data_IF_158653608553
#
_entry.id   IF_158653608553
#
_cell.length_a   1.000
_cell.length_b   1.000
_cell.length_c   1.000
_cell.angle_alpha   90.00
_cell.angle_beta   90.00
_cell.angle_gamma   90.00
#
_symmetry.space_group_name_H-M   'P 1'
#
loop_
_entity.id
_entity.type
_entity.pdbx_description
1 polymer ?
#
# COMPACT_ATOMS: atom_id res chain seq x y z
N UNK A 1 -11.96 -6.36 -31.99
CA UNK A 1 -10.73 -5.95 -30.78
C UNK A 1 -11.04 -6.70 -29.26
N UNK A 2 -11.63 -5.92 -28.27
CA UNK A 2 -12.31 -6.49 -27.41
C UNK A 2 -12.32 -7.94 -27.06
N UNK A 3 -12.86 -8.47 -28.40
CA UNK A 3 -13.03 -10.47 -27.78
C UNK A 3 -11.60 -10.75 -28.64
N UNK A 4 -10.65 -10.74 -29.48
CA UNK A 4 -9.57 -10.75 -30.17
C UNK A 4 -8.37 -10.26 -28.82
N UNK A 5 -8.21 -9.48 -27.98
CA UNK A 5 -7.47 -9.20 -26.72
C UNK A 5 -7.66 -10.43 -25.56
N UNK A 6 -8.76 -10.48 -25.36
CA UNK A 6 -9.29 -11.48 -24.36
C UNK A 6 -8.41 -12.59 -24.82
N UNK A 7 -8.94 -13.63 -25.98
CA UNK A 7 -9.12 -14.94 -26.59
C UNK A 7 -7.32 -14.83 -26.92
N UNK A 8 -6.21 -14.01 -26.54
CA UNK A 8 -5.02 -14.20 -27.29
C UNK A 8 -3.81 -13.55 -26.00
N UNK A 9 -4.61 -13.36 -24.80
CA UNK A 9 -4.12 -12.67 -23.83
C UNK A 9 -4.22 -13.25 -22.43
N UNK A 10 -5.58 -13.93 -22.30
CA UNK A 10 -5.90 -14.48 -20.92
C UNK A 10 -5.13 -15.82 -20.61
N UNK A 11 -5.20 -16.88 -21.31
CA UNK A 11 -4.38 -17.88 -20.73
C UNK A 11 -3.05 -17.23 -20.51
N UNK A 12 -2.44 -16.59 -21.12
CA UNK A 12 -1.09 -16.02 -20.31
C UNK A 12 -1.08 -14.97 -19.55
N UNK A 13 -1.89 -14.01 -19.17
CA UNK A 13 -2.01 -13.47 -17.82
C UNK A 13 -2.61 -14.23 -16.40
N UNK A 14 -3.48 -15.57 -16.92
CA UNK A 14 -3.72 -16.75 -15.99
C UNK A 14 -2.20 -17.58 -15.05
N UNK A 15 -1.77 -17.69 -16.73
CA UNK A 15 -0.17 -18.35 -16.10
C UNK A 15 0.58 -17.24 -15.43
N UNK A 16 0.42 -16.03 -15.55
CA UNK A 16 1.88 -15.29 -14.40
C UNK A 16 0.63 -14.90 -13.44
N UNK A 17 -0.63 -15.08 -13.36
CA UNK A 17 -1.16 -15.02 -11.91
C UNK A 17 -1.38 -16.54 -11.15
N UNK A 18 -1.50 -17.47 -11.73
CA UNK A 18 -0.54 -19.07 -11.70
C UNK A 18 0.52 -19.57 -10.79
N UNK A 19 1.50 -18.62 -11.30
CA UNK A 19 2.67 -18.61 -11.11
C UNK A 19 2.97 -17.89 -9.10
N UNK A 20 2.19 -17.45 -8.62
CA UNK A 20 1.99 -16.88 -7.36
C UNK A 20 3.51 -16.99 -6.90
N UNK A 21 4.19 -15.37 -7.69
CA UNK A 21 5.36 -15.02 -7.52
C UNK A 21 5.50 -13.94 -6.27
N UNK A 22 5.74 -13.79 -5.08
CA UNK A 22 5.47 -12.86 -4.57
C UNK A 22 6.33 -11.43 -4.63
N UNK A 23 7.29 -11.59 -5.82
CA UNK A 23 8.06 -10.23 -6.66
C UNK A 23 7.62 -9.63 -7.17
N UNK A 24 6.43 -8.22 -6.77
CA UNK A 24 5.72 -7.37 -7.75
C UNK A 24 6.23 -7.08 -8.64
N UNK A 25 7.75 -6.26 -8.79
CA UNK A 25 8.07 -6.05 -9.66
C UNK A 25 8.06 -6.94 -10.77
N UNK A 26 8.43 -8.06 -11.02
CA UNK A 26 8.71 -9.24 -12.16
C UNK A 26 7.11 -9.67 -12.36
N UNK A 27 6.06 -9.34 -11.44
CA UNK A 27 4.27 -9.98 -11.44
C UNK A 27 4.08 -8.56 -12.68
N UNK A 28 4.39 -7.59 -12.57
CA UNK A 28 4.46 -5.82 -13.04
C UNK A 28 4.66 -6.04 -14.64
N UNK A 29 5.97 -6.50 -14.83
CA UNK A 29 6.96 -6.43 -15.63
C UNK A 29 6.14 -7.45 -16.82
N UNK A 30 5.78 -9.27 -16.04
CA UNK A 30 5.58 -10.05 -16.82
C UNK A 30 4.17 -9.55 -17.28
N UNK A 31 3.26 -8.93 -16.52
CA UNK A 31 1.77 -8.25 -17.07
C UNK A 31 1.59 -7.40 -18.34
N UNK A 32 2.66 -6.63 -18.26
CA UNK A 32 3.27 -5.25 -19.42
C UNK A 32 3.83 -6.63 -20.36
N UNK A 33 4.44 -6.75 -20.79
CA UNK A 33 5.45 -7.77 -21.28
C UNK A 33 3.76 -8.45 -22.46
N UNK A 34 2.65 -9.04 -21.52
CA UNK A 34 1.60 -9.47 -22.40
C UNK A 34 0.97 -8.10 -23.38
N UNK A 35 0.75 -7.48 -22.52
CA UNK A 35 0.22 -6.01 -23.44
C UNK A 35 1.31 -5.40 -24.49
N UNK A 36 2.57 -5.35 -24.39
CA UNK A 36 3.56 -5.21 -25.17
C UNK A 36 3.43 -5.74 -26.21
N UNK A 37 3.24 -7.09 -26.16
CA UNK A 37 3.21 -8.35 -27.37
C UNK A 37 2.46 -8.22 -28.07
N UNK A 38 1.25 -8.42 -27.49
CA UNK A 38 0.06 -8.13 -28.13
C UNK A 38 -0.43 -7.11 -28.99
N UNK A 39 0.37 -5.71 -28.55
CA UNK A 39 0.50 -4.45 -29.61
C UNK A 39 1.55 -4.62 -30.93
N UNK A 40 2.32 -5.39 -30.38
CA UNK A 40 2.94 -5.88 -31.78
C UNK A 40 2.51 -6.72 -32.60
N UNK A 41 1.52 -7.02 -32.48
CA UNK A 41 0.67 -8.35 -33.42
C UNK A 41 0.25 -7.03 -34.11
N UNK A 42 -0.14 -5.98 -34.04
CA UNK A 42 -0.95 -4.62 -34.43
C UNK A 42 -0.08 -3.96 -35.55
N UNK A 43 -0.33 -3.95 -36.66
CA UNK A 43 0.06 -2.91 -37.68
C UNK A 43 0.77 -1.64 -37.01
N UNK A 44 1.72 -1.01 -37.18
CA UNK A 44 2.12 -0.04 -36.80
C UNK A 44 1.26 1.29 -37.24
N UNK A 45 1.06 1.56 -38.19
CA UNK A 45 -0.11 2.44 -38.91
C UNK A 45 -1.15 2.55 -38.11
N UNK A 46 -1.93 1.49 -37.03
CA UNK A 46 -2.89 1.27 -36.66
C UNK A 46 -2.62 1.48 -34.99
N UNK A 47 -1.21 1.08 -34.82
CA UNK A 47 -0.73 0.93 -33.10
C UNK A 47 -1.34 2.02 -31.91
N UNK A 48 -0.74 3.33 -32.72
CA UNK A 48 -0.89 4.33 -31.70
C UNK A 48 -2.05 4.48 -31.77
N UNK A 49 -3.36 4.75 -32.46
CA UNK A 49 -5.27 4.41 -32.69
C UNK A 49 -5.43 3.83 -31.72
N UNK A 50 -5.07 2.54 -31.75
CA UNK A 50 -5.34 1.38 -31.10
C UNK A 50 -5.19 0.61 -29.47
N UNK A 51 -3.77 1.35 -29.73
CA UNK A 51 -3.08 1.33 -27.91
C UNK A 51 -4.45 1.49 -26.51
N UNK A 52 -4.96 2.47 -27.23
CA UNK A 52 -5.27 3.10 -25.51
C UNK A 52 -6.77 2.26 -25.75
N UNK A 53 -7.01 1.81 -26.27
CA UNK A 53 -8.50 0.19 -26.30
C UNK A 53 -7.54 -1.00 -26.15
N UNK A 54 -6.53 -1.25 -26.50
CA UNK A 54 -6.08 -2.35 -26.02
C UNK A 54 -5.64 -2.28 -24.42
N UNK A 55 -4.94 -1.36 -23.57
CA UNK A 55 -4.73 -0.74 -22.58
C UNK A 55 -6.18 -1.22 -21.73
N UNK A 56 -7.21 -0.60 -22.00
CA UNK A 56 -8.42 -0.69 -21.82
C UNK A 56 -8.65 -1.87 -21.43
N UNK A 57 -9.11 -2.97 -22.77
CA UNK A 57 -9.63 -4.79 -23.21
C UNK A 57 -8.28 -5.14 -22.09
N UNK A 58 -7.26 -4.70 -22.14
CA UNK A 58 -6.10 -6.09 -21.22
C UNK A 58 -6.38 -5.80 -20.28
N UNK A 59 -6.48 -4.50 -19.67
CA UNK A 59 -6.46 -4.29 -17.87
C UNK A 59 -7.80 -5.42 -17.30
N UNK A 60 -8.74 -5.09 -18.39
CA UNK A 60 -10.09 -5.94 -18.18
C UNK A 60 -9.61 -7.69 -18.11
N UNK A 61 -8.92 -8.36 -19.12
CA UNK A 61 -8.50 -9.20 -19.12
C UNK A 61 -8.02 -9.79 -18.02
N UNK A 62 -6.45 -8.75 -17.87
CA UNK A 62 -5.72 -9.19 -16.82
C UNK A 62 -6.52 -8.96 -15.04
N UNK A 63 -7.68 -8.34 -14.73
CA UNK A 63 -8.32 -8.61 -13.78
C UNK A 63 -9.16 -9.98 -13.95
N UNK A 64 -10.13 -10.33 -14.88
CA UNK A 64 -10.75 -11.59 -14.36
C UNK A 64 -9.73 -12.45 -14.78
N UNK A 65 -8.25 -12.78 -15.02
CA UNK A 65 -7.70 -13.76 -14.78
C UNK A 65 -7.22 -14.40 -13.66
N UNK A 66 -6.46 -12.92 -13.35
CA UNK A 66 -6.32 -12.86 -11.50
C UNK A 66 -7.17 -12.97 -10.69
N UNK A 67 -8.11 -13.08 -10.64
CA UNK A 67 -9.64 -13.00 -10.18
C UNK A 67 -10.27 -14.25 -10.16
N UNK A 68 -10.19 -14.83 -11.56
CA UNK A 68 -10.32 -16.68 -11.54
C UNK A 68 -9.30 -17.62 -11.13
N UNK A 69 -8.13 -17.40 -11.31
CA UNK A 69 -6.98 -17.98 -10.75
C UNK A 69 -7.24 -18.16 -9.18
N UNK A 70 -7.62 -16.83 -8.62
CA UNK A 70 -7.56 -16.81 -7.16
C UNK A 70 -9.09 -17.62 -6.92
N UNK A 71 -10.06 -17.33 -7.74
CA UNK A 71 -11.14 -18.41 -7.33
C UNK A 71 -11.34 -19.98 -7.33
N UNK A 72 -10.63 -20.13 -8.89
CA UNK A 72 -9.99 -21.90 -8.61
C UNK A 72 -9.14 -22.68 -8.03
N UNK A 73 -7.93 -21.85 -8.18
CA UNK A 73 -6.66 -22.18 -7.71
C UNK A 73 -6.95 -22.11 -5.91
N UNK A 74 -7.52 -20.88 -5.07
CA UNK A 74 -7.04 -20.37 -3.44
C UNK A 74 -6.07 -20.57 -3.51
N UNK A 75 -5.34 -19.42 -4.44
CA UNK A 75 -3.68 -18.43 -4.28
C UNK A 75 -4.05 -17.38 -5.04
N UNK A 76 -3.45 -16.80 -3.97
CA UNK A 76 -3.20 -15.48 -4.43
C UNK A 76 -1.97 -15.07 -4.79
N UNK A 77 -2.10 -13.91 -5.92
CA UNK A 77 -0.91 -13.58 -6.35
C UNK A 77 0.63 -13.68 -6.19
N UNK A 78 0.88 -13.51 -4.50
CA UNK A 78 1.74 -13.61 -4.14
C UNK A 78 2.19 -14.98 -3.92
N UNK A 79 1.01 -16.25 -3.91
CA UNK A 79 1.32 -17.98 -3.89
C UNK A 79 0.87 -17.96 -2.51
N UNK A 80 0.42 -17.02 -1.48
CA UNK A 80 -0.27 -17.14 -0.52
C UNK A 80 -1.69 -17.74 -0.47
N UNK A 81 -2.11 -18.78 0.02
CA UNK A 81 -3.35 -18.97 0.76
C UNK A 81 -4.75 -17.85 1.06
N UNK A 82 -5.85 -18.01 0.84
CA UNK A 82 -6.54 -16.87 1.30
C UNK A 82 -6.89 -16.71 2.77
N UNK A 83 -6.14 -17.40 3.67
CA UNK A 83 -6.44 -17.31 4.80
C UNK A 83 -4.65 -17.21 5.57
N UNK A 84 -3.95 -17.62 4.97
CA UNK A 84 -2.22 -16.99 4.93
C UNK A 84 -2.28 -15.06 5.42
N UNK A 85 -1.30 -14.79 5.89
CA UNK A 85 -0.90 -13.66 6.31
C UNK A 85 0.71 -13.48 6.10
N UNK A 86 0.59 -11.97 5.66
CA UNK A 86 2.22 -12.15 5.25
C UNK A 86 3.35 -12.08 6.52
N UNK A 87 4.59 -12.85 5.98
CA UNK A 87 5.42 -12.84 7.19
C UNK A 87 5.45 -11.15 8.06
N UNK A 88 5.24 -10.92 9.36
CA UNK A 88 5.62 -10.24 9.95
C UNK A 88 6.89 -10.63 11.36
N UNK A 89 7.43 -9.00 11.20
CA UNK A 89 8.87 -8.97 11.85
C UNK A 89 8.57 -7.89 12.55
N UNK A 90 9.19 -7.69 14.09
CA UNK A 90 8.98 -6.29 14.58
C UNK A 90 10.00 -6.12 15.82
N UNK A 91 10.89 -5.05 15.38
CA UNK A 91 12.16 -4.67 16.47
C UNK A 91 11.62 -3.66 17.06
N UNK A 92 11.83 -3.42 18.68
CA UNK A 92 11.32 -2.56 19.23
C UNK A 92 13.09 -1.80 19.65
N UNK A 93 13.21 -0.62 20.07
CA UNK A 93 14.49 0.56 20.51
C UNK A 93 15.52 0.16 19.90
N UNK A 94 14.70 0.35 18.26
CA UNK A 94 15.65 0.57 17.03
C UNK A 94 16.65 1.79 16.55
N UNK A 95 15.88 2.48 17.07
CA UNK A 95 16.79 3.85 17.25
C UNK A 95 16.78 4.43 18.65
N UNK A 96 18.31 5.11 18.79
CA UNK A 96 18.44 5.44 20.14
C UNK A 96 17.84 7.26 20.76
N UNK A 97 17.73 8.08 19.48
CA UNK A 97 17.65 9.05 20.32
C UNK A 97 16.13 9.19 20.69
N UNK A 98 14.67 9.11 20.23
CA UNK A 98 13.34 9.44 20.64
C UNK A 98 13.22 8.03 22.22
N UNK A 99 12.34 8.64 22.88
CA UNK A 99 12.06 7.69 24.03
C UNK A 99 11.81 6.24 23.65
N UNK A 100 10.98 6.16 22.31
CA UNK A 100 10.83 4.87 21.91
C UNK A 100 10.90 4.61 20.90
N UNK A 101 11.18 3.79 20.55
CA UNK A 101 11.72 3.14 18.37
C UNK A 101 10.69 1.83 18.02
N UNK A 102 9.94 1.67 17.30
CA UNK A 102 10.20 0.62 16.73
C UNK A 102 9.98 0.02 15.31
N UNK A 103 10.17 -0.56 14.58
CA UNK A 103 10.48 -0.72 13.70
C UNK A 103 9.03 -2.45 13.02
N UNK A 104 8.25 -2.05 11.84
CA UNK A 104 7.28 -3.37 11.96
C UNK A 104 7.84 -3.45 10.40
N UNK A 105 7.63 -4.59 10.18
CA UNK A 105 7.77 -5.32 8.21
C UNK A 105 6.15 -6.39 8.56
N UNK A 106 5.67 -6.03 7.23
CA UNK A 106 5.39 -6.84 6.73
C UNK A 106 5.50 -7.55 5.54
N UNK A 107 6.34 -8.51 4.84
CA UNK A 107 6.17 -8.47 3.69
C UNK A 107 7.51 -7.75 3.21
N UNK A 108 6.98 -6.94 2.40
CA UNK A 108 7.70 -6.12 1.91
C UNK A 108 7.50 -4.45 2.21
N UNK A 109 6.92 -4.41 2.78
CA UNK A 109 5.46 -3.09 3.79
C UNK A 109 6.77 -3.01 4.93
N UNK A 110 7.51 -1.74 4.99
CA UNK A 110 8.24 -1.32 6.35
C UNK A 110 7.61 -0.07 7.08
N UNK A 111 7.38 -0.38 8.11
CA UNK A 111 7.12 0.95 9.05
C UNK A 111 7.75 1.41 10.26
N UNK A 112 9.18 2.19 10.08
CA UNK A 112 9.64 2.79 11.23
C UNK A 112 8.36 3.79 12.19
N UNK A 113 8.54 3.68 13.27
CA UNK A 113 7.65 4.77 14.30
C UNK A 113 8.40 4.65 15.71
N UNK A 114 8.52 6.11 15.75
CA UNK A 114 9.00 6.93 16.91
C UNK A 114 7.94 7.29 17.77
N UNK A 115 8.65 6.90 19.43
CA UNK A 115 7.73 7.62 20.07
C UNK A 115 8.37 8.46 21.35
N UNK A 116 7.88 9.79 21.42
CA UNK A 116 8.37 10.68 22.13
C UNK A 116 7.63 11.74 23.27
N UNK A 117 8.08 11.32 24.55
CA UNK A 117 7.14 11.80 25.50
C UNK A 117 7.16 13.34 25.89
N UNK A 118 6.03 13.68 26.22
CA UNK A 118 6.11 15.41 26.31
C UNK A 118 5.66 15.72 27.82
N UNK A 119 5.34 16.44 27.94
CA UNK A 119 4.69 17.53 29.09
C UNK A 119 3.25 17.87 29.14
N UNK A 120 2.25 18.26 30.04
CA UNK A 120 1.11 18.81 29.81
C UNK A 120 1.20 19.85 29.09
N UNK A 121 2.28 20.86 28.87
CA UNK A 121 3.05 21.43 28.00
C UNK A 121 2.75 21.35 26.19
N UNK A 122 2.76 20.14 26.07
CA UNK A 122 2.71 19.59 25.01
C UNK A 122 1.70 18.96 24.21
N UNK A 123 0.52 19.11 25.52
CA UNK A 123 -0.84 18.36 25.16
C UNK A 123 -1.36 19.23 23.66
N UNK A 124 -2.09 18.58 22.73
CA UNK A 124 -2.79 19.14 21.20
C UNK A 124 -3.99 19.58 22.08
N UNK A 125 -4.18 21.30 22.22
CA UNK A 125 -5.02 21.92 21.88
C UNK A 125 -6.39 21.62 20.81
N UNK A 126 -7.97 21.10 21.14
CA UNK A 126 -8.66 21.03 20.21
C UNK A 126 -9.70 22.16 20.51
N UNK A 127 -9.82 23.07 19.93
CA UNK A 127 -10.82 24.27 19.58
C UNK A 127 -11.40 24.07 18.19
N UNK A 128 -12.25 23.28 18.07
CA UNK A 128 -13.46 22.93 17.22
C UNK A 128 -14.60 23.03 17.42
N UNK A 129 -15.32 23.59 16.53
CA UNK A 129 -16.71 24.34 16.88
C UNK A 129 -17.46 22.92 17.59
N UNK A 130 -17.29 21.84 17.46
CA UNK A 130 -18.02 20.91 18.14
C UNK A 130 -17.33 20.17 19.25
N UNK A 131 -15.91 20.15 19.37
CA UNK A 131 -14.98 19.34 20.71
C UNK A 131 -14.09 20.45 20.62
N UNK A 132 -14.29 21.00 22.24
CA UNK A 132 -12.64 21.74 23.29
C UNK A 132 -12.64 20.26 23.75
N UNK A 133 -10.78 20.92 24.13
CA UNK A 133 -10.43 19.78 25.04
C UNK A 133 -9.02 19.95 24.78
N UNK A 134 -8.46 18.68 25.33
CA UNK A 134 -7.05 18.51 25.34
C UNK A 134 -7.04 17.12 24.52
N UNK A 135 -6.10 16.88 23.65
CA UNK A 135 -5.52 15.92 23.42
C UNK A 135 -3.78 15.41 23.76
N UNK A 136 -4.04 13.92 24.45
CA UNK A 136 -2.59 13.56 25.17
C UNK A 136 -1.86 12.92 24.12
N UNK A 137 -2.78 12.08 23.33
CA UNK A 137 -2.12 10.88 22.24
C UNK A 137 -2.11 11.72 20.43
N UNK A 138 -0.78 11.56 20.51
CA UNK A 138 -0.60 12.28 18.72
C UNK A 138 -0.13 11.44 18.25
N UNK A 139 -0.78 11.39 16.94
CA UNK A 139 -0.22 10.42 15.70
C UNK A 139 -0.06 11.11 14.75
N UNK A 140 1.51 10.88 14.24
CA UNK A 140 1.65 11.83 12.89
C UNK A 140 1.98 10.56 11.62
N UNK A 141 1.18 10.48 10.87
CA UNK A 141 1.94 9.71 9.39
C UNK A 141 2.19 10.72 8.48
N UNK A 142 3.67 9.92 8.08
CA UNK A 142 4.51 10.27 6.98
C UNK A 142 4.52 9.21 6.32
N UNK A 143 4.03 9.59 4.30
CA UNK A 143 4.52 8.72 3.58
C UNK A 143 5.24 9.24 2.03
N UNK A 144 6.68 9.39 2.79
CA UNK A 144 7.41 9.96 1.88
C UNK A 144 7.34 9.49 0.46
N UNK A 145 7.66 9.89 -0.80
CA UNK A 145 7.59 9.79 -2.43
C UNK A 145 8.01 8.46 -2.66
N UNK A 146 9.76 8.06 -1.57
CA UNK A 146 10.75 7.14 -1.87
C UNK A 146 9.63 5.64 -1.78
N UNK A 147 8.78 5.72 -0.58
CA UNK A 147 7.85 4.76 -0.14
C UNK A 147 7.12 4.23 -1.37
N UNK A 148 7.09 4.26 -1.99
CA UNK A 148 6.53 4.14 -3.44
C UNK A 148 7.95 4.06 -4.95
N UNK A 149 9.05 4.11 -4.33
CA UNK A 149 10.18 4.73 -5.51
C UNK A 149 9.78 5.79 -6.42
N UNK A 150 8.98 6.83 -5.95
CA UNK A 150 8.86 7.91 -6.38
C UNK A 150 9.91 8.94 -6.27
N UNK A 151 10.82 9.66 -7.24
CA UNK A 151 11.38 11.00 -7.06
C UNK A 151 10.48 12.22 -7.24
N UNK A 152 9.87 12.65 -6.23
CA UNK A 152 9.48 13.99 -5.92
C UNK A 152 9.46 14.43 -5.05
N UNK A 153 9.08 16.19 -4.91
CA UNK A 153 9.17 16.98 -3.77
C UNK A 153 8.06 16.90 -2.84
N UNK A 154 8.34 16.62 -1.72
CA UNK A 154 7.16 16.31 -0.65
C UNK A 154 6.59 17.61 -0.71
N UNK A 155 5.58 18.19 -0.81
CA UNK A 155 5.14 19.59 -0.40
C UNK A 155 3.75 19.56 0.90
N UNK A 156 3.94 18.54 1.59
CA UNK A 156 3.32 18.63 2.96
C UNK A 156 2.31 17.16 3.04
N UNK A 157 1.35 17.29 4.10
CA UNK A 157 0.73 16.30 4.31
C UNK A 157 -0.22 15.83 3.09
N UNK A 158 -0.92 14.66 2.04
CA UNK A 158 -1.95 14.44 1.47
C UNK A 158 -3.17 13.78 2.13
N UNK A 159 -4.12 14.11 1.69
CA UNK A 159 -5.47 13.52 2.07
C UNK A 159 -5.63 11.85 2.61
N UNK A 160 -4.85 11.33 1.75
CA UNK A 160 -4.57 9.79 1.72
C UNK A 160 -3.73 10.04 3.40
N UNK A 161 -2.52 10.18 3.29
CA UNK A 161 -2.04 10.03 4.76
C UNK A 161 -3.01 10.71 6.34
N UNK A 162 -3.60 12.18 5.41
CA UNK A 162 -4.39 12.48 6.98
C UNK A 162 -5.32 11.19 7.14
N UNK A 163 -6.02 10.68 6.20
CA UNK A 163 -7.12 9.15 6.25
C UNK A 163 -6.51 8.12 6.92
N UNK A 164 -5.10 7.94 6.68
CA UNK A 164 -4.57 6.58 7.27
C UNK A 164 -4.13 6.85 9.11
N UNK A 165 -3.60 8.05 8.77
CA UNK A 165 -3.06 8.56 10.29
C UNK A 165 -4.15 8.61 10.83
N UNK A 166 -5.27 8.66 10.93
CA UNK A 166 -6.48 9.42 11.79
C UNK A 166 -6.98 7.37 11.96
N UNK A 167 -6.61 6.69 10.69
CA UNK A 167 -7.16 5.51 11.18
C UNK A 167 -6.61 4.52 12.33
N UNK A 168 -4.91 4.71 12.52
CA UNK A 168 -4.23 4.59 13.56
C UNK A 168 -4.09 5.20 14.30
N UNK A 169 -4.19 6.00 14.79
CA UNK A 169 -4.51 7.09 15.75
C UNK A 169 -5.75 6.87 16.62
N UNK A 170 -7.29 6.18 16.07
CA UNK A 170 -8.55 5.81 16.34
C UNK A 170 -7.77 4.56 17.25
N UNK A 171 -7.46 3.40 16.59
CA UNK A 171 -7.11 2.41 16.94
C UNK A 171 -6.36 2.30 18.33
N UNK A 172 -5.11 2.86 18.06
CA UNK A 172 -4.26 3.13 19.24
C UNK A 172 -4.41 3.80 20.19
N UNK A 173 -5.26 5.12 20.20
CA UNK A 173 -5.45 5.52 21.30
C UNK A 173 -6.46 5.04 22.11
N UNK A 174 -7.09 3.66 21.68
CA UNK A 174 -8.21 3.08 22.76
C UNK A 174 -6.94 1.92 23.98
N UNK A 175 -5.86 2.03 23.22
CA UNK A 175 -4.92 1.28 24.71
C UNK A 175 -4.19 2.13 25.58
N UNK A 176 -4.06 3.83 24.84
CA UNK A 176 -3.48 4.50 25.81
C UNK A 176 -4.14 4.27 27.05
N UNK A 177 -2.95 4.43 27.90
CA UNK A 177 -3.66 3.85 29.20
C UNK A 177 -4.13 5.47 29.69
N UNK A 178 -5.49 5.27 30.39
CA UNK A 178 -6.29 6.84 30.93
C UNK A 178 -4.92 7.80 31.92
N UNK A 179 -4.40 6.90 32.70
CA UNK A 179 -3.49 7.54 34.07
C UNK A 179 -2.20 7.60 33.64
N UNK A 180 -1.94 7.37 32.28
CA UNK A 180 -0.45 7.91 31.88
C UNK A 180 -0.19 9.47 32.09
N UNK A 181 0.99 9.80 32.30
CA UNK A 181 1.71 10.75 33.17
C UNK A 181 2.08 11.72 32.03
N UNK A 182 2.16 11.15 31.02
CA UNK A 182 2.95 11.91 30.15
C UNK A 182 2.13 12.46 28.61
N UNK A 183 2.51 13.52 27.80
CA UNK A 183 1.78 13.66 26.69
C UNK A 183 2.92 12.83 25.71
N UNK A 184 2.05 11.81 24.52
CA UNK A 184 2.55 10.77 24.14
C UNK A 184 2.80 11.41 22.65
N UNK A 185 3.63 11.39 21.61
CA UNK A 185 3.83 11.82 20.36
C UNK A 185 4.31 10.98 19.78
N UNK A 186 3.47 9.93 18.53
CA UNK A 186 3.93 9.07 17.63
C UNK A 186 4.21 9.50 17.00
N UNK A 187 5.29 9.52 15.88
CA UNK A 187 5.83 9.52 14.41
C UNK A 187 6.11 8.16 13.37
N UNK A 188 5.40 7.84 12.61
CA UNK A 188 5.31 6.73 11.42
C UNK A 188 5.37 7.37 10.36
#
# INVERSE_FOLDING_TARGET
LRKDVHDKCYEKAYAVAKAGSADKQWRNESFKKIEEDYLETIPEEERDEKAPLVARYYHDVEKEAVRRCILDEGIRLDGRKTDEIRPIWCEVDYVPGPHGSAVFTRGETQALATCTLGTKLDEKILDDVLNQGKERFLLHYNFPPFSTGEAKAQRGVGRREIGHGNLAHRALKRMFPDNFPYTCRIVS
#
